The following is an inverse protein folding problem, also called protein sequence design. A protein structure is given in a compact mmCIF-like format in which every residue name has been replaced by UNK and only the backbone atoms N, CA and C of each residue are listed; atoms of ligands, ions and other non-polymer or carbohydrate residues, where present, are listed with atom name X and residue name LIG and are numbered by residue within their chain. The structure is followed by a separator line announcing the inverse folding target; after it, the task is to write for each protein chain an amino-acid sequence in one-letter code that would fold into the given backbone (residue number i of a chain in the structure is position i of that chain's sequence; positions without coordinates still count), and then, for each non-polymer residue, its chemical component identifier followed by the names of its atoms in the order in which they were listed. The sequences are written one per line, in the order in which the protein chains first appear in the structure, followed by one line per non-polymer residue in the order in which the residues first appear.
data_IF_868793456295
#
_entry.id   IF_868793456295
#
_cell.length_a   1.000
_cell.length_b   1.000
_cell.length_c   1.000
_cell.angle_alpha   90.00
_cell.angle_beta   90.00
_cell.angle_gamma   90.00
#
_symmetry.space_group_name_H-M   'P 1'
#
loop_
_entity.id
_entity.type
_entity.pdbx_description
1 polymer ?
#
# COMPACT_ATOMS: atom_id res chain seq x y z
N UNK A 1 15.04 -13.93 -8.50
CA UNK A 1 13.73 -13.37 -8.27
C UNK A 1 13.42 -12.27 -9.18
N UNK A 2 12.09 -11.52 -10.16
CA UNK A 2 12.07 -10.52 -10.72
C UNK A 2 11.61 -9.61 -9.76
N UNK A 3 10.90 -8.56 -10.81
CA UNK A 3 10.55 -7.38 -9.77
C UNK A 3 9.61 -7.69 -9.23
N UNK A 4 8.41 -8.25 -10.12
CA UNK A 4 6.88 -8.49 -9.62
C UNK A 4 7.36 -9.58 -8.58
N UNK A 5 7.70 -10.28 -8.88
CA UNK A 5 7.94 -11.76 -7.36
C UNK A 5 8.55 -10.75 -5.80
N UNK A 6 9.55 -9.93 -6.16
CA UNK A 6 9.57 -8.84 -5.13
C UNK A 6 8.93 -8.45 -4.53
N UNK A 7 7.86 -7.89 -5.47
CA UNK A 7 6.82 -6.75 -5.12
C UNK A 7 6.22 -7.60 -4.16
N UNK A 8 5.70 -9.18 -4.47
CA UNK A 8 4.48 -9.86 -3.70
C UNK A 8 5.55 -10.21 -2.58
N UNK A 9 6.62 -10.43 -2.24
CA UNK A 9 7.38 -10.55 -0.93
C UNK A 9 7.41 -9.22 -0.31
N UNK A 10 7.85 -8.06 -0.79
CA UNK A 10 7.79 -6.71 0.22
C UNK A 10 5.88 -6.62 0.71
N UNK A 11 5.28 -6.71 -0.29
CA UNK A 11 3.73 -6.52 -0.01
C UNK A 11 3.48 -7.51 1.74
N UNK A 12 3.89 -8.56 1.65
CA UNK A 12 3.87 -9.46 2.91
C UNK A 12 4.61 -9.09 4.17
N UNK A 13 6.00 -8.19 4.12
CA UNK A 13 6.82 -7.19 4.91
C UNK A 13 5.27 -6.35 5.53
N UNK A 14 4.49 -5.36 4.50
CA UNK A 14 4.32 -4.44 5.20
C UNK A 14 2.61 -4.80 5.45
N UNK A 15 2.44 -5.97 6.19
CA UNK A 15 1.63 -6.03 7.58
C UNK A 15 1.64 -6.10 8.71
N UNK A 16 1.39 -4.90 9.33
CA UNK A 16 2.26 -5.36 10.66
C UNK A 16 1.39 -5.54 11.90
N UNK A 17 0.30 -5.79 11.42
CA UNK A 17 -0.68 -6.61 12.62
C UNK A 17 -0.94 -8.09 12.35
N UNK A 18 -0.13 -8.70 11.20
CA UNK A 18 -0.11 -9.96 10.92
C UNK A 18 1.96 -10.84 10.28
N UNK A 19 1.95 -10.59 9.24
CA UNK A 19 2.98 -11.16 8.65
C UNK A 19 4.57 -10.37 8.67
N UNK A 20 3.74 -9.10 8.75
CA UNK A 20 4.69 -7.57 8.41
C UNK A 20 5.71 -7.35 9.73
N UNK A 21 6.66 -6.15 9.76
CA UNK A 21 7.23 -5.59 11.03
C UNK A 21 6.33 -5.09 11.45
N UNK A 22 6.24 -5.39 12.79
CA UNK A 22 5.10 -5.05 14.06
C UNK A 22 5.43 -3.66 14.61
N UNK A 23 4.08 -2.61 14.44
CA UNK A 23 4.03 -1.31 15.31
C UNK A 23 4.85 -1.46 16.86
N UNK A 24 5.03 -0.44 17.04
CA UNK A 24 5.93 -0.13 18.39
C UNK A 24 6.69 -1.04 19.02
N UNK A 25 7.68 -1.80 18.18
CA UNK A 25 9.18 -1.99 18.05
C UNK A 25 9.97 -1.61 18.11
N UNK A 26 10.19 -0.67 17.83
CA UNK A 26 11.51 0.80 17.15
C UNK A 26 11.96 0.28 15.64
N UNK A 27 11.35 0.24 15.16
CA UNK A 27 11.50 -0.71 13.60
C UNK A 27 10.48 0.00 12.50
N UNK A 28 9.87 0.95 13.23
CA UNK A 28 8.75 1.76 12.35
C UNK A 28 9.59 2.30 10.85
N UNK A 29 10.78 2.77 10.71
CA UNK A 29 11.67 3.20 9.95
C UNK A 29 11.77 1.84 8.88
N UNK A 30 11.64 0.56 9.07
CA UNK A 30 11.37 -0.54 8.22
C UNK A 30 10.28 -0.92 7.53
N UNK A 31 8.85 -0.50 8.28
CA UNK A 31 7.97 -0.55 7.78
C UNK A 31 8.05 0.49 6.97
N UNK A 32 8.18 1.75 6.91
CA UNK A 32 8.19 2.60 5.57
C UNK A 32 9.30 2.53 4.96
N UNK A 33 10.75 1.73 4.96
CA UNK A 33 10.97 1.14 3.33
C UNK A 33 10.49 0.23 2.76
N UNK A 34 9.61 -0.71 3.47
CA UNK A 34 8.54 -1.37 2.78
C UNK A 34 7.69 -1.02 2.06
N UNK A 35 7.36 0.33 2.24
CA UNK A 35 6.45 1.10 1.61
C UNK A 35 6.91 1.77 0.53
N UNK A 36 8.10 2.06 0.84
CA UNK A 36 9.35 2.77 -0.05
C UNK A 36 9.27 1.93 -1.59
N UNK A 37 9.73 0.45 -1.58
CA UNK A 37 10.40 -0.26 -1.88
C UNK A 37 8.90 -1.00 -2.89
N UNK A 38 8.06 -1.26 -1.91
CA UNK A 38 6.28 -1.09 -2.58
C UNK A 38 6.20 -0.31 -3.99
N UNK A 39 6.30 1.39 -3.39
CA UNK A 39 6.01 2.32 -4.08
C UNK A 39 6.64 2.11 -5.66
N UNK A 40 7.93 2.32 -5.45
CA UNK A 40 9.05 1.28 -6.59
C UNK A 40 8.82 0.23 -7.12
N UNK A 41 8.71 -0.39 -6.98
CA UNK A 41 8.52 -1.52 -7.82
C UNK A 41 7.10 -1.45 -8.49
N UNK A 42 5.61 -0.84 -7.71
CA UNK A 42 5.08 -0.87 -8.56
C UNK A 42 4.74 0.13 -9.56
N UNK A 43 5.66 1.04 -9.68
CA UNK A 43 5.94 1.63 -10.99
C UNK A 43 6.33 0.57 -12.20
N UNK A 44 7.24 -0.38 -11.95
CA UNK A 44 7.58 -1.33 -13.09
C UNK A 44 6.91 -3.04 -12.89
N UNK A 45 5.58 -2.81 -12.41
CA UNK A 45 4.54 -4.22 -12.54
C UNK A 45 4.50 -4.32 -13.43
N UNK A 46 4.31 -5.66 -14.02
CA UNK A 46 4.39 -6.19 -15.52
C UNK A 46 3.29 -7.30 -15.76
N UNK A 47 3.45 -8.40 -14.36
CA UNK A 47 2.53 -9.52 -14.10
C UNK A 47 2.26 -9.80 -12.67
N UNK A 48 0.85 -9.75 -12.40
CA UNK A 48 -0.15 -10.16 -11.21
C UNK A 48 -0.14 -11.04 -10.86
N UNK A 49 0.04 -11.75 -11.68
CA UNK A 49 0.47 -13.75 -11.68
C UNK A 49 1.59 -13.98 -10.72
N UNK A 50 2.24 -13.29 -11.45
CA UNK A 50 3.88 -13.34 -10.54
C UNK A 50 3.83 -12.46 -8.98
N UNK A 51 3.21 -11.60 -8.84
CA UNK A 51 3.16 -10.62 -7.53
C UNK A 51 2.71 -12.00 -6.98
N UNK A 52 0.89 -12.58 -7.37
CA UNK A 52 0.11 -13.30 -6.27
C UNK A 52 1.36 -14.30 -5.85
N UNK A 53 1.48 -15.41 -7.11
CA UNK A 53 2.36 -16.43 -6.47
C UNK A 53 3.51 -16.04 -5.35
N UNK A 54 4.32 -15.16 -5.58
CA UNK A 54 5.23 -14.81 -4.52
C UNK A 54 4.39 -14.30 -3.14
N UNK A 55 3.37 -13.50 -3.48
CA UNK A 55 2.71 -13.34 -2.11
C UNK A 55 1.94 -14.34 -1.29
N UNK A 56 1.78 -15.46 -1.98
CA UNK A 56 1.01 -16.53 -1.08
C UNK A 56 2.14 -17.01 -0.36
N UNK A 57 2.93 -17.69 -1.39
CA UNK A 57 4.07 -18.45 -0.73
C UNK A 57 4.70 -17.91 0.93
N UNK A 58 5.11 -16.71 0.32
CA UNK A 58 5.83 -15.51 1.65
C UNK A 58 4.65 -15.61 2.50
N UNK A 59 3.40 -15.57 2.58
CA UNK A 59 2.57 -14.83 3.19
C UNK A 59 2.33 -16.30 3.92
N UNK A 60 1.95 -17.72 3.57
CA UNK A 60 1.56 -19.03 3.78
C UNK A 60 3.24 -19.52 4.90
N UNK A 61 4.51 -18.79 4.40
CA UNK A 61 5.73 -19.01 5.31
C UNK A 61 5.77 -18.72 6.74
N UNK A 62 5.03 -16.96 6.50
CA UNK A 62 5.42 -16.79 7.46
C UNK A 62 3.99 -16.75 8.71
N UNK A 63 2.85 -16.44 8.00
CA UNK A 63 2.02 -17.24 8.87
C UNK A 63 2.36 -18.43 9.61
N UNK A 64 2.72 -19.41 8.67
CA UNK A 64 2.90 -20.41 9.98
C UNK A 64 4.22 -20.23 10.69
N UNK A 65 5.40 -19.81 10.69
CA UNK A 65 6.54 -19.31 11.41
C UNK A 65 5.95 -18.81 12.40
N UNK A 66 5.12 -17.73 12.26
CA UNK A 66 4.72 -17.14 13.48
C UNK A 66 3.25 -17.97 13.86
N UNK A 67 2.83 -18.98 13.79
CA UNK A 67 1.25 -19.69 14.55
C UNK A 67 0.20 -19.14 14.12
N UNK A 68 -0.03 -18.28 12.91
CA UNK A 68 -0.90 -17.44 13.31
C UNK A 68 -1.97 -18.22 12.50
N UNK A 69 -3.35 -18.49 12.81
CA UNK A 69 -4.49 -18.93 11.82
C UNK A 69 -5.33 -17.81 11.38
N UNK A 70 -4.36 -17.20 10.50
CA UNK A 70 -5.10 -16.20 9.68
C UNK A 70 -4.73 -16.92 7.93
N UNK A 71 -5.31 -15.74 7.07
CA UNK A 71 -5.64 -16.03 5.79
C UNK A 71 -4.77 -15.36 4.97
N UNK A 72 -4.72 -15.86 3.81
CA UNK A 72 -3.97 -14.23 2.90
C UNK A 72 -4.85 -13.61 2.90
N UNK A 73 -6.28 -13.13 2.87
CA UNK A 73 -7.08 -12.51 2.58
C UNK A 73 -6.59 -11.21 3.73
N UNK A 74 -6.39 -11.47 4.80
CA UNK A 74 -6.90 -10.97 6.38
C UNK A 74 -4.84 -10.60 5.97
N UNK A 75 -4.15 -11.09 5.72
CA UNK A 75 -2.86 -10.00 5.72
C UNK A 75 -2.83 -9.11 4.46
N UNK A 76 -3.24 -9.51 3.30
CA UNK A 76 -4.00 -8.25 2.56
C UNK A 76 -4.82 -7.08 3.19
N UNK A 77 -5.75 -7.68 4.11
CA UNK A 77 -6.39 -6.73 4.45
C UNK A 77 -5.91 -5.51 5.16
N UNK A 78 -4.65 -6.59 6.17
CA UNK A 78 -3.66 -5.78 6.79
C UNK A 78 -3.03 -4.12 6.31
N UNK A 79 -2.61 -5.32 5.29
CA UNK A 79 -1.45 -4.05 4.33
C UNK A 79 -2.59 -2.93 3.59
N UNK A 80 -3.76 -3.61 3.43
CA UNK A 80 -4.47 -2.08 2.70
C UNK A 80 -5.28 -0.92 4.12
N UNK A 81 -5.49 -1.86 5.01
CA UNK A 81 -5.45 -0.53 6.58
C UNK A 81 -4.55 0.27 7.13
N UNK A 82 -3.35 -0.06 6.81
CA UNK A 82 -2.31 0.39 7.24
C UNK A 82 -2.07 1.31 6.39
N UNK A 83 -2.13 1.20 4.62
CA UNK A 83 -2.12 2.44 3.83
C UNK A 83 -3.47 3.53 3.62
N UNK A 84 -4.61 2.72 4.39
CA UNK A 84 -5.62 3.97 4.22
C UNK A 84 -5.67 4.31 5.76
N UNK A 85 -4.34 4.15 6.65
CA UNK A 85 -4.41 4.64 7.75
C UNK A 85 -3.58 6.22 7.28
N UNK A 86 -2.36 5.46 6.63
CA UNK A 86 -1.35 7.00 5.66
C UNK A 86 -2.45 7.92 5.48
N UNK A 87 -3.14 7.72 4.33
CA UNK A 87 -4.14 8.23 3.16
C UNK A 87 -5.10 9.06 4.17
N UNK A 88 -5.40 8.35 5.67
CA UNK A 88 -6.52 9.27 5.98
C UNK A 88 -6.04 10.45 6.97
N UNK A 89 -4.16 10.06 7.22
CA UNK A 89 -3.54 11.76 7.83
C UNK A 89 -3.36 10.87 9.07
N UNK A 90 -4.06 9.80 10.11
CA UNK A 90 -4.57 9.80 11.27
C UNK A 90 -5.95 10.15 11.69
N UNK A 91 -6.73 10.29 10.75
CA UNK A 91 -8.13 10.34 11.13
C UNK A 91 -8.65 9.00 11.36
N UNK A 92 -8.25 8.27 10.70
CA UNK A 92 -8.49 6.67 11.08
C UNK A 92 -7.22 5.82 11.80
N UNK A 93 -7.44 5.30 12.81
CA UNK A 93 -6.18 4.59 13.44
C UNK A 93 -5.26 5.39 13.84
N UNK A 94 -5.26 6.56 14.95
CA UNK A 94 -4.59 7.70 15.05
C UNK A 94 -3.43 7.16 15.78
N UNK A 95 -3.06 6.27 16.39
CA UNK A 95 -1.91 5.32 17.42
C UNK A 95 -1.54 5.06 16.08
N UNK A 96 -1.47 4.24 15.34
CA UNK A 96 -1.00 3.42 14.57
C UNK A 96 -0.46 4.21 13.11
N UNK A 97 -1.34 5.67 12.84
CA UNK A 97 -0.22 6.50 12.32
C UNK A 97 0.48 7.29 13.06
N UNK A 98 0.88 7.37 14.15
CA UNK A 98 2.07 7.87 15.11
C UNK A 98 3.08 6.88 14.68
N UNK A 99 2.85 5.73 14.91
CA UNK A 99 3.96 4.84 14.52
C UNK A 99 5.06 5.32 12.98
N UNK A 100 3.79 4.97 11.98
CA UNK A 100 3.93 5.35 10.95
C UNK A 100 4.90 6.81 10.36
N UNK A 101 4.11 7.90 10.85
CA UNK A 101 4.88 9.39 11.41
C UNK A 101 6.37 9.22 11.78
N UNK A 102 6.23 8.60 12.51
CA UNK A 102 7.64 7.98 13.45
C UNK A 102 9.12 7.48 12.43
N UNK A 103 8.36 6.21 11.85
CA UNK A 103 9.03 5.61 10.61
C UNK A 103 9.29 6.93 9.70
N UNK A 104 8.48 7.34 8.98
CA UNK A 104 8.72 8.03 7.74
C UNK A 104 9.74 9.55 9.13
N UNK A 105 9.65 10.32 9.64
CA UNK A 105 10.69 10.81 10.02
C UNK A 105 11.91 10.31 10.59
N UNK A 106 12.01 8.74 10.85
CA UNK A 106 13.40 8.19 10.74
C UNK A 106 14.39 7.83 9.57
N UNK A 107 13.07 7.65 8.58
CA UNK A 107 13.62 6.97 7.35
C UNK A 107 14.23 8.50 6.36
N UNK A 108 13.43 9.55 6.71
CA UNK A 108 13.87 10.69 5.94
C UNK A 108 15.53 11.02 6.55
N UNK A 109 15.87 10.78 7.86
CA UNK A 109 17.51 10.99 8.59
C UNK A 109 18.43 9.96 7.97
N UNK A 110 17.89 8.82 7.42
CA UNK A 110 18.66 7.97 6.81
C UNK A 110 19.29 7.85 5.38
N UNK A 111 18.17 8.69 4.45
CA UNK A 111 18.19 8.79 2.78
C UNK A 111 19.08 9.99 2.76
N UNK A 112 20.09 9.61 2.37
CA UNK A 112 21.14 10.36 1.56
C UNK A 112 20.99 11.70 0.78
N UNK A 113 19.87 11.11 -0.80
CA UNK A 113 19.71 11.96 -1.06
C UNK A 113 17.91 11.87 -2.07
N UNK A 114 17.17 11.03 -0.98
CA UNK A 114 16.01 12.16 -0.92
C UNK A 114 14.68 11.92 0.12
N UNK A 115 14.02 13.19 0.21
CA UNK A 115 13.34 13.09 1.45
C UNK A 115 12.41 12.52 1.17
N UNK A 116 12.26 10.92 1.79
CA UNK A 116 10.83 10.39 1.62
C UNK A 116 9.59 10.96 2.56
N UNK A 117 8.87 12.00 1.95
CA UNK A 117 7.65 12.86 2.94
C UNK A 117 6.26 11.88 3.00
N UNK A 118 5.42 12.64 3.76
CA UNK A 118 4.02 11.99 4.14
C UNK A 118 3.63 12.17 3.13
N UNK A 119 3.72 13.40 2.05
CA UNK A 119 2.79 12.96 0.73
C UNK A 119 3.51 11.74 -0.19
N UNK A 120 4.40 11.32 -0.70
CA UNK A 120 4.99 10.32 -0.95
C UNK A 120 4.85 8.79 -0.53
N UNK A 121 4.34 9.20 0.97
CA UNK A 121 4.26 8.01 1.59
C UNK A 121 2.58 7.49 1.21
N UNK A 122 1.68 8.89 1.27
CA UNK A 122 0.67 8.29 0.56
C UNK A 122 0.22 7.76 -0.73
N UNK A 123 0.87 8.47 -1.56
CA UNK A 123 1.39 8.14 -3.13
C UNK A 123 1.68 6.49 -2.85
N UNK A 124 2.68 6.30 -2.11
CA UNK A 124 2.82 5.18 -1.98
C UNK A 124 2.06 3.81 -1.84
N UNK A 125 1.09 4.51 -0.53
CA UNK A 125 -0.21 4.03 -0.01
C UNK A 125 -1.46 4.04 -0.63
N UNK A 126 -1.48 4.81 -1.79
CA UNK A 126 -2.19 4.49 -2.72
C UNK A 126 -2.02 3.49 -3.45
N UNK A 127 -0.75 3.53 -4.44
CA UNK A 127 -0.36 1.96 -5.28
C UNK A 127 -0.36 1.11 -4.48
N UNK A 128 -0.09 0.47 -3.34
CA UNK A 128 -0.46 -0.49 -2.29
C UNK A 128 -2.14 -0.67 -2.14
N UNK A 129 -2.97 -0.06 -1.96
CA UNK A 129 -4.15 -0.19 -1.85
C UNK A 129 -4.58 -0.47 -2.92
N UNK A 130 -4.17 0.19 -4.40
CA UNK A 130 -4.93 -0.64 -5.40
C UNK A 130 -4.36 -1.93 -5.77
N UNK A 131 -2.90 -2.11 -5.51
CA UNK A 131 -2.31 -3.66 -5.62
C UNK A 131 -3.36 -4.31 -5.07
N UNK A 132 -3.48 -4.27 -3.76
CA UNK A 132 -4.11 -4.82 -2.74
C UNK A 132 -5.34 -5.54 -3.48
N UNK A 133 -6.32 -4.61 -3.94
CA UNK A 133 -7.61 -4.69 -4.29
C UNK A 133 -7.20 -5.70 -6.19
N UNK A 134 -6.70 -5.29 -6.70
CA UNK A 134 -6.20 -6.25 -7.91
C UNK A 134 -6.26 -7.61 -7.50
N UNK A 135 -5.28 -7.87 -6.48
CA UNK A 135 -4.89 -9.63 -5.91
C UNK A 135 -5.94 -10.04 -5.69
N UNK A 136 -7.00 -9.57 -4.89
CA UNK A 136 -7.90 -9.89 -3.90
C UNK A 136 -9.29 -9.71 -4.83
N UNK A 137 -9.25 -9.20 -6.09
CA UNK A 137 -10.07 -9.15 -7.16
C UNK A 137 -9.68 -10.31 -8.34
N UNK A 138 -8.49 -10.96 -8.22
CA UNK A 138 -8.09 -11.49 -9.37
C UNK A 138 -7.63 -11.69 -10.52
N UNK A 139 -7.33 -9.94 -10.54
CA UNK A 139 -7.37 -9.45 -11.78
C UNK A 139 -5.56 -9.83 -12.18
N UNK A 140 -5.22 -9.81 -13.59
CA UNK A 140 -4.79 -9.73 -14.59
C UNK A 140 -3.99 -9.14 -15.46
N UNK A 141 -4.52 -7.47 -15.35
CA UNK A 141 -4.23 -6.17 -15.54
C UNK A 141 -4.10 -5.13 -14.78
N UNK A 142 -3.51 -4.73 -14.79
CA UNK A 142 -3.50 -3.01 -13.93
C UNK A 142 -3.70 -1.99 -14.95
N UNK A 143 -4.77 -0.36 -14.29
CA UNK A 143 -4.63 0.79 -15.36
C UNK A 143 -3.27 1.30 -14.75
N UNK A 144 -2.27 1.75 -15.55
CA UNK A 144 -1.43 2.42 -14.95
C UNK A 144 -1.80 4.30 -15.45
N UNK A 145 -1.09 5.15 -14.32
CA UNK A 145 -1.00 6.63 -14.47
C UNK A 145 -0.58 7.37 -15.34
N UNK A 146 -0.95 7.85 -15.99
CA UNK A 146 -0.19 8.74 -17.19
C UNK A 146 -0.72 10.18 -16.60
N UNK A 147 -0.18 11.42 -16.95
CA UNK A 147 -0.28 12.83 -16.34
C UNK A 147 -1.33 13.39 -17.36
N UNK A 148 -1.81 12.86 -18.82
CA UNK A 148 -2.43 12.76 -19.72
C UNK A 148 -3.88 12.16 -19.47
N UNK A 149 -4.32 11.54 -18.50
CA UNK A 149 -5.28 10.89 -17.98
C UNK A 149 -6.21 12.29 -17.64
N UNK A 150 -7.19 12.64 -18.04
CA UNK A 150 -8.15 13.78 -17.41
C UNK A 150 -9.04 13.36 -16.38
N UNK A 151 -8.83 13.63 -15.42
CA UNK A 151 -9.46 13.04 -13.68
C UNK A 151 -10.72 14.37 -13.56
N UNK A 152 -11.08 15.27 -14.24
CA UNK A 152 -11.50 16.38 -13.60
C UNK A 152 -13.19 15.98 -13.48
N UNK A 153 -13.68 15.46 -14.02
CA UNK A 153 -15.31 14.80 -13.88
C UNK A 153 -15.26 13.22 -13.09
N UNK A 154 -14.00 12.99 -12.91
CA UNK A 154 -13.66 11.22 -11.95
C UNK A 154 -13.93 11.30 -10.73
N UNK A 155 -14.93 11.29 -10.08
CA UNK A 155 -15.46 11.71 -8.39
C UNK A 155 -16.02 10.17 -8.05
N UNK A 156 -15.10 9.93 -6.54
CA UNK A 156 -15.39 9.02 -5.51
C UNK A 156 -16.86 9.77 -4.85
N UNK A 157 -18.12 8.86 -5.32
CA UNK A 157 -19.43 9.36 -4.79
C UNK A 157 -19.93 8.56 -3.38
N UNK A 158 -19.25 7.46 -3.44
CA UNK A 158 -19.11 6.93 -1.79
C UNK A 158 -18.88 7.88 -0.86
N UNK A 159 -19.97 8.17 0.27
CA UNK A 159 -19.96 9.01 1.22
C UNK A 159 -18.82 8.55 2.55
N UNK A 160 -17.92 7.24 2.79
CA UNK A 160 -17.45 6.75 3.16
C UNK A 160 -15.93 7.31 2.53
N UNK A 161 -15.63 7.38 1.38
CA UNK A 161 -14.61 7.58 0.50
C UNK A 161 -14.57 9.01 -0.07
N UNK A 162 -15.40 9.92 0.16
CA UNK A 162 -15.48 11.14 -0.78
C UNK A 162 -14.66 12.59 -0.04
N UNK A 163 -13.97 11.96 1.12
CA UNK A 163 -12.77 13.09 1.52
C UNK A 163 -11.56 12.30 0.72
N UNK A 164 -11.25 11.74 0.08
CA UNK A 164 -10.55 11.17 -0.79
C UNK A 164 -10.28 12.28 -1.88
N UNK A 165 -11.48 12.39 -2.71
CA UNK A 165 -11.95 13.62 -4.36
C UNK A 165 -10.71 14.63 -3.69
N UNK A 166 -10.04 15.20 -2.75
CA UNK A 166 -9.43 16.01 -2.12
C UNK A 166 -7.91 15.90 -3.02
N UNK A 167 -7.22 14.83 -2.72
CA UNK A 167 -6.41 14.41 -3.69
C UNK A 167 -6.04 14.74 -4.85
N UNK A 168 -7.28 14.44 -5.87
CA UNK A 168 -7.18 14.80 -6.69
C UNK A 168 -6.45 16.17 -7.25
N UNK A 169 -6.46 17.14 -6.79
CA UNK A 169 -5.92 18.37 -7.05
C UNK A 169 -4.22 18.18 -6.32
N UNK A 170 -4.24 17.85 -5.19
CA UNK A 170 -2.75 17.60 -4.56
C UNK A 170 -1.96 16.87 -5.16
N UNK A 171 -2.42 15.52 -5.10
CA UNK A 171 -2.03 14.59 -5.96
C UNK A 171 -2.75 13.54 -6.67
N UNK A 172 -2.88 14.14 -8.32
CA UNK A 172 -3.79 13.15 -9.27
C UNK A 172 -3.36 11.57 -9.47
N UNK A 173 -1.98 11.26 -8.93
CA UNK A 173 -1.54 10.20 -8.88
C UNK A 173 -2.13 8.91 -7.87
N UNK A 174 -2.23 9.36 -6.74
CA UNK A 174 -2.84 9.22 -5.89
C UNK A 174 -4.10 8.73 -5.96
N UNK A 175 -4.48 9.65 -6.51
CA UNK A 175 -6.08 10.02 -6.29
C UNK A 175 -6.84 8.81 -7.43
N UNK A 176 -5.85 8.87 -8.26
CA UNK A 176 -5.81 7.77 -9.49
C UNK A 176 -6.16 5.89 -9.35
N UNK A 177 -5.02 5.71 -8.08
CA UNK A 177 -5.15 4.33 -7.85
C UNK A 177 -5.92 4.29 -6.97
N UNK A 178 -6.09 5.17 -6.07
CA UNK A 178 -7.33 4.88 -4.55
C UNK A 178 -8.71 4.75 -5.44
N UNK A 179 -9.32 5.40 -6.60
CA UNK A 179 -10.07 5.45 -7.47
C UNK A 179 -10.54 3.97 -8.23
N UNK A 180 -9.33 3.44 -8.78
CA UNK A 180 -9.78 2.14 -9.65
C UNK A 180 -9.41 1.03 -8.37
N UNK A 181 -9.01 1.01 -7.03
CA UNK A 181 -8.64 0.82 -5.82
C UNK A 181 -10.23 0.43 -5.04
N UNK A 182 -11.28 1.44 -5.35
CA UNK A 182 -12.78 1.27 -4.61
C UNK A 182 -13.33 0.86 -5.77
N UNK A 183 -13.20 1.10 -6.97
CA UNK A 183 -13.94 0.54 -8.19
C UNK A 183 -13.86 -0.70 -7.86
N UNK A 184 -13.16 -1.58 -7.37
CA UNK A 184 -12.75 -3.04 -7.36
C UNK A 184 -13.59 -3.47 -6.02
N UNK A 185 -13.63 -2.95 -4.89
CA UNK A 185 -14.72 -3.13 -3.76
C UNK A 185 -16.02 -2.94 -3.68
N UNK A 186 -16.32 -2.20 -4.75
CA UNK A 186 -17.85 -1.90 -4.82
C UNK A 186 -18.51 -3.14 -5.91
N UNK A 187 -17.55 -3.71 -6.52
CA UNK A 187 -18.21 -5.27 -7.38
C UNK A 187 -18.25 -6.04 -6.91
#
# INVERSE_FOLDING_TARGET
QTLDALLGDKLTAFAPNTTGIPYGTGKEAEIIKQLFDLGVLFDNLADLDEVRNSFAQNCMFELGYRKLALSEADVLNDCFDTAITLIYRGVYKREQFSYLMTGIKAFKAFSFNSSYSLEEAIRSSAKVAYLVQLLKAGKRSHEKFRETIDLRDVNIINPSWSKLNKLKKTDPEAFFYLFNALKLIEQ
#
